data_IF_978213672115
#
_entry.id   IF_978213672115
#
_cell.length_a   1.000
_cell.length_b   1.000
_cell.length_c   1.000
_cell.angle_alpha   90.00
_cell.angle_beta   90.00
_cell.angle_gamma   90.00
#
_symmetry.space_group_name_H-M   'P 1'
#
loop_
_entity.id
_entity.type
_entity.pdbx_description
1 polymer ?
#
# COMPACT_ATOMS: atom_id res chain seq x y z
N UNK A 1 -31.10 -10.80 22.04
CA UNK A 1 -29.58 -9.86 21.19
C UNK A 1 -30.05 -9.05 19.93
N UNK A 2 -30.13 -7.62 19.82
CA UNK A 2 -30.03 -7.24 18.16
C UNK A 2 -28.60 -8.01 17.74
N UNK A 3 -28.92 -8.65 17.06
CA UNK A 3 -27.53 -9.69 16.75
C UNK A 3 -26.89 -8.11 15.61
N UNK A 4 -27.57 -7.80 15.15
CA UNK A 4 -27.51 -6.60 13.92
C UNK A 4 -26.51 -5.41 15.13
N UNK A 5 -27.03 -4.89 16.00
CA UNK A 5 -26.19 -4.08 16.78
C UNK A 5 -24.73 -4.48 17.33
N UNK A 6 -24.39 -5.65 17.41
CA UNK A 6 -23.49 -6.17 17.76
C UNK A 6 -22.52 -6.44 16.88
N UNK A 7 -22.73 -6.77 16.04
CA UNK A 7 -22.80 -6.92 13.89
C UNK A 7 -22.00 -5.94 13.90
N UNK A 8 -22.88 -4.70 13.91
CA UNK A 8 -22.18 -3.52 13.48
C UNK A 8 -21.13 -2.85 14.15
N UNK A 9 -21.66 -2.71 15.63
CA UNK A 9 -20.45 -2.65 16.14
C UNK A 9 -18.92 -3.26 15.72
N UNK A 10 -18.86 -4.38 15.45
CA UNK A 10 -17.80 -5.31 15.95
C UNK A 10 -17.33 -5.13 14.17
N UNK A 11 -17.90 -4.72 13.07
CA UNK A 11 -17.69 -4.41 11.72
C UNK A 11 -17.02 -3.04 11.95
N UNK A 12 -17.96 -2.25 12.62
CA UNK A 12 -17.03 -0.74 12.52
C UNK A 12 -15.76 -0.42 13.29
N UNK A 13 -15.66 -1.20 14.29
CA UNK A 13 -14.98 -0.88 15.34
C UNK A 13 -13.60 -1.59 15.70
N UNK A 14 -13.97 -2.94 15.53
CA UNK A 14 -12.96 -4.01 15.35
C UNK A 14 -11.21 -4.10 15.03
N UNK A 15 -11.32 -2.77 14.07
CA UNK A 15 -9.84 -2.52 13.51
C UNK A 15 -8.83 -1.71 14.33
N UNK A 16 -9.99 -1.34 14.99
CA UNK A 16 -9.23 0.01 16.77
C UNK A 16 -8.99 -0.69 17.85
N UNK A 17 -9.33 -2.03 18.02
CA UNK A 17 -9.12 -2.81 19.04
C UNK A 17 -7.89 -2.76 19.93
N UNK A 18 -7.30 -3.33 18.87
CA UNK A 18 -5.55 -3.03 19.28
C UNK A 18 -4.96 -1.70 19.82
N UNK A 19 -5.70 -0.69 20.13
CA UNK A 19 -5.32 0.80 20.35
C UNK A 19 -6.33 0.69 21.79
N UNK A 20 -7.08 0.36 22.61
CA UNK A 20 -7.86 -0.03 23.69
C UNK A 20 -6.81 -0.25 25.09
N UNK A 21 -5.88 -0.49 25.07
CA UNK A 21 -4.39 -0.96 25.87
C UNK A 21 -4.13 0.43 26.29
N UNK A 22 -4.24 1.25 25.69
CA UNK A 22 -3.91 2.66 25.93
C UNK A 22 -4.93 3.50 25.91
N UNK A 23 -6.19 2.94 26.57
CA UNK A 23 -7.12 4.28 26.64
C UNK A 23 -7.91 3.75 28.17
N UNK A 24 -7.15 4.81 29.14
CA UNK A 24 -7.65 5.20 30.42
C UNK A 24 -9.03 5.52 30.48
N UNK A 25 -9.43 5.54 31.96
CA UNK A 25 -10.86 6.47 31.93
C UNK A 25 -11.01 7.42 31.88
N UNK A 26 -9.52 8.08 32.04
CA UNK A 26 -9.81 9.86 32.23
C UNK A 26 -9.70 10.33 30.46
N UNK A 27 -9.19 9.77 29.72
CA UNK A 27 -8.95 9.83 27.88
C UNK A 27 -9.87 9.39 27.79
N UNK A 28 -11.11 8.54 28.25
CA UNK A 28 -12.31 8.21 27.47
C UNK A 28 -13.48 9.30 27.77
N UNK A 29 -13.32 9.70 28.79
CA UNK A 29 -14.26 10.96 29.35
C UNK A 29 -13.80 11.79 28.67
N UNK A 30 -12.80 12.71 28.09
CA UNK A 30 -12.60 13.73 27.26
C UNK A 30 -12.79 13.30 25.49
N UNK A 31 -12.19 12.38 25.15
CA UNK A 31 -12.95 11.76 23.80
C UNK A 31 -14.99 11.35 24.18
N UNK A 32 -15.13 10.96 24.97
CA UNK A 32 -16.59 10.99 25.10
C UNK A 32 -17.35 12.78 24.81
N UNK A 33 -17.00 13.76 25.75
CA UNK A 33 -16.94 14.66 25.71
C UNK A 33 -16.92 15.57 24.25
N UNK A 34 -15.98 15.06 23.56
CA UNK A 34 -15.89 15.89 22.31
C UNK A 34 -16.68 15.13 21.14
N UNK A 35 -16.68 13.94 21.60
CA UNK A 35 -17.72 12.99 20.46
C UNK A 35 -19.35 13.56 20.59
N UNK A 36 -19.66 14.23 22.19
CA UNK A 36 -21.00 14.84 22.11
C UNK A 36 -20.77 15.87 21.80
N UNK A 37 -19.80 16.71 21.49
CA UNK A 37 -19.59 17.83 21.08
C UNK A 37 -19.79 18.47 19.79
N UNK A 38 -18.96 17.01 19.06
CA UNK A 38 -18.58 16.83 17.81
C UNK A 38 -20.54 16.74 17.11
N UNK A 39 -21.35 16.02 17.46
CA UNK A 39 -22.44 15.63 17.33
C UNK A 39 -23.38 16.70 17.87
N UNK A 40 -23.32 17.85 18.51
CA UNK A 40 -23.87 18.74 19.29
C UNK A 40 -23.47 19.99 17.97
N UNK A 41 -22.48 20.50 17.98
CA UNK A 41 -22.08 21.40 17.07
C UNK A 41 -21.72 21.58 15.59
N UNK A 42 -22.09 20.58 14.98
CA UNK A 42 -21.86 20.73 13.05
C UNK A 42 -20.58 21.21 12.91
N UNK A 43 -19.56 21.74 13.74
CA UNK A 43 -18.16 21.97 13.34
C UNK A 43 -17.62 21.15 12.38
N UNK A 44 -16.46 22.03 11.54
CA UNK A 44 -15.71 20.79 10.99
C UNK A 44 -14.50 20.08 11.94
N UNK A 45 -14.12 18.90 11.54
CA UNK A 45 -13.51 17.68 11.77
C UNK A 45 -11.83 18.57 12.49
N UNK A 46 -11.55 19.45 11.94
CA UNK A 46 -10.53 20.31 12.41
C UNK A 46 -10.75 21.36 13.81
N UNK A 47 -11.69 21.79 13.77
CA UNK A 47 -12.13 22.71 14.22
C UNK A 47 -12.43 21.56 15.77
N UNK A 48 -13.25 20.24 15.93
CA UNK A 48 -13.32 19.31 17.09
C UNK A 48 -12.07 18.61 17.68
N UNK A 49 -10.98 18.48 16.54
CA UNK A 49 -9.67 17.55 16.87
C UNK A 49 -8.75 19.01 17.77
N UNK A 50 -8.85 20.27 16.95
CA UNK A 50 -7.99 21.09 18.09
C UNK A 50 -8.67 21.31 19.24
N UNK A 51 -10.46 21.64 19.51
CA UNK A 51 -10.82 21.71 21.17
C UNK A 51 -10.45 19.71 21.69
N UNK A 52 -10.40 19.17 21.49
CA UNK A 52 -10.15 18.02 21.73
C UNK A 52 -8.68 17.84 22.18
N UNK A 53 -7.68 18.09 21.69
CA UNK A 53 -6.00 18.25 21.89
C UNK A 53 -6.12 19.18 22.96
N UNK A 54 -7.11 20.48 22.88
CA UNK A 54 -6.84 21.55 23.92
C UNK A 54 -7.37 20.66 25.50
N UNK A 55 -8.59 20.43 25.49
CA UNK A 55 -9.25 19.78 26.74
C UNK A 55 -8.64 19.01 27.36
N UNK A 56 -7.64 17.87 26.58
CA UNK A 56 -6.80 16.94 27.18
C UNK A 56 -5.98 17.49 27.56
N UNK A 57 -4.85 18.59 27.15
CA UNK A 57 -3.73 19.12 27.75
C UNK A 57 -4.09 20.58 28.92
N UNK A 58 -5.66 20.70 29.02
CA UNK A 58 -6.24 21.67 29.79
C UNK A 58 -6.21 20.86 30.75
N UNK A 59 -6.41 19.77 30.84
CA UNK A 59 -7.09 18.34 31.92
C UNK A 59 -5.87 17.90 32.45
N UNK A 60 -4.78 18.61 32.42
CA UNK A 60 -3.34 17.65 32.65
C UNK A 60 -2.85 16.30 32.29
N UNK A 61 -3.32 16.00 31.06
CA UNK A 61 -2.82 14.78 30.67
C UNK A 61 -2.43 15.06 28.99
N UNK A 62 -1.67 13.75 28.82
CA UNK A 62 -0.44 14.09 27.45
C UNK A 62 -1.78 13.38 26.80
N UNK A 63 -1.71 13.78 25.33
CA UNK A 63 -2.36 13.38 24.25
C UNK A 63 -1.76 11.91 23.66
N UNK A 64 -2.15 11.31 24.04
CA UNK A 64 -2.22 9.78 23.11
C UNK A 64 -1.52 9.83 21.85
N UNK A 65 -0.47 8.83 21.54
CA UNK A 65 -0.07 9.17 19.84
C UNK A 65 -1.10 8.66 19.05
N UNK A 66 -1.92 7.84 19.31
CA UNK A 66 -3.19 7.04 18.91
C UNK A 66 -4.51 7.79 19.39
N UNK A 67 -4.34 9.10 19.80
CA UNK A 67 -5.91 10.16 19.80
C UNK A 67 -6.84 9.66 18.83
N UNK A 68 -6.24 10.41 17.82
CA UNK A 68 -7.05 9.72 16.76
C UNK A 68 -8.02 8.55 16.62
N UNK A 69 -7.62 7.84 16.81
CA UNK A 69 -8.25 6.04 16.68
C UNK A 69 -9.12 5.59 17.82
N UNK A 70 -8.30 5.94 19.02
CA UNK A 70 -9.28 6.14 19.62
C UNK A 70 -10.25 7.20 19.91
N UNK A 71 -10.61 8.49 19.32
CA UNK A 71 -11.34 9.22 19.39
C UNK A 71 -12.82 8.46 17.91
N UNK A 72 -11.82 7.83 17.11
CA UNK A 72 -13.39 7.49 16.12
C UNK A 72 -14.13 5.87 16.61
N UNK A 73 -13.00 5.16 17.23
CA UNK A 73 -13.71 4.36 18.34
C UNK A 73 -14.76 4.44 18.88
N UNK A 74 -15.28 5.32 19.77
CA UNK A 74 -16.05 6.24 20.91
C UNK A 74 -16.94 6.38 19.87
N UNK A 75 -16.54 7.95 18.79
CA UNK A 75 -17.48 8.46 18.18
C UNK A 75 -18.79 6.73 17.17
N UNK A 76 -18.18 6.08 16.90
CA UNK A 76 -18.41 4.83 15.66
C UNK A 76 -19.56 4.02 17.08
N UNK A 77 -18.73 4.36 17.93
CA UNK A 77 -19.96 3.46 19.07
C UNK A 77 -20.90 4.14 19.42
N UNK A 78 -20.79 5.31 19.82
CA UNK A 78 -22.08 6.38 20.02
C UNK A 78 -22.83 6.00 18.55
N UNK A 79 -22.28 6.97 17.86
CA UNK A 79 -23.55 6.83 16.57
C UNK A 79 -23.89 5.32 15.98
N UNK A 80 -23.60 4.17 16.30
CA UNK A 80 -24.27 3.12 15.97
C UNK A 80 -25.18 2.85 16.97
N UNK A 81 -25.25 2.96 18.44
CA UNK A 81 -26.35 3.45 19.41
C UNK A 81 -27.47 4.11 19.44
N UNK A 82 -26.99 5.33 18.35
CA UNK A 82 -28.02 6.43 18.10
C UNK A 82 -28.87 6.04 16.73
N UNK A 83 -28.40 5.19 16.36
CA UNK A 83 -29.56 4.92 14.84
C UNK A 83 -30.50 3.60 15.18
N UNK A 84 -30.36 3.16 16.64
CA UNK A 84 -31.19 2.23 16.71
C UNK A 84 -32.58 3.34 17.70
N UNK A 85 -33.40 2.87 17.07
CA UNK A 85 -34.73 3.42 18.24
C UNK A 85 -34.28 2.46 19.66
N UNK A 86 -35.07 3.62 20.83
CA UNK A 86 -34.86 3.86 21.91
C UNK A 86 -35.44 2.04 22.52
N UNK A 87 -35.21 1.67 23.55
CA UNK A 87 -35.05 0.58 24.11
C UNK A 87 -34.97 -0.69 23.38
N UNK A 88 -34.34 -0.47 21.94
CA UNK A 88 -33.97 -1.95 21.36
C UNK A 88 -32.74 -2.58 21.82
N UNK A 89 -31.53 -1.25 21.76
CA UNK A 89 -30.17 -1.77 22.48
C UNK A 89 -30.27 -1.82 24.14
N UNK A 90 -30.81 -3.46 24.45
CA UNK A 90 -30.58 -3.08 26.58
C UNK A 90 -29.21 -2.76 26.49
N UNK A 91 -29.39 -1.61 27.69
CA UNK A 91 -27.98 -0.88 28.54
C UNK A 91 -27.08 -2.24 28.67
N UNK A 92 -27.54 -3.51 29.44
CA UNK A 92 -26.72 -4.75 29.43
C UNK A 92 -25.56 -5.29 28.51
N UNK A 93 -26.83 -4.99 27.01
CA UNK A 93 -26.04 -5.20 25.52
C UNK A 93 -24.92 -4.55 25.64
N UNK A 94 -25.12 -3.21 25.73
CA UNK A 94 -24.13 -2.28 24.98
C UNK A 94 -22.93 -2.51 26.33
N UNK A 95 -22.83 -2.69 27.29
CA UNK A 95 -21.68 -2.85 28.23
C UNK A 95 -21.29 -3.97 28.10
N UNK A 96 -22.63 -4.98 27.58
CA UNK A 96 -21.58 -6.87 27.68
C UNK A 96 -20.46 -6.53 26.07
N UNK A 97 -20.90 -5.71 25.08
CA UNK A 97 -20.61 -6.05 23.63
C UNK A 97 -18.84 -4.70 24.21
N UNK A 98 -19.15 -3.58 24.75
CA UNK A 98 -17.80 -3.09 25.38
C UNK A 98 -16.78 -3.61 26.06
N UNK A 99 -17.35 -4.41 26.86
CA UNK A 99 -16.17 -5.36 27.91
C UNK A 99 -15.76 -6.92 26.69
N UNK A 100 -16.90 -7.72 26.49
CA UNK A 100 -15.90 -8.71 25.70
C UNK A 100 -16.05 -8.57 24.34
N UNK A 101 -16.47 -8.32 23.63
CA UNK A 101 -16.26 -7.86 22.47
C UNK A 101 -14.41 -6.57 21.46
N UNK A 102 -14.57 -5.71 22.49
CA UNK A 102 -13.95 -4.89 22.11
C UNK A 102 -13.09 -4.39 23.88
N UNK A 103 -12.89 -5.37 24.54
CA UNK A 103 -12.25 -5.62 25.81
C UNK A 103 -11.90 -3.90 26.55
N UNK A 104 -12.99 -3.52 26.66
CA UNK A 104 -13.26 -1.93 27.24
C UNK A 104 -13.13 -2.47 28.99
N UNK A 105 -12.26 -1.79 29.28
CA UNK A 105 -12.45 -2.10 31.39
C UNK A 105 -13.49 -1.46 32.03
N UNK A 106 -14.45 -2.61 32.94
CA UNK A 106 -15.38 -1.97 33.42
C UNK A 106 -15.82 -0.72 33.45
N UNK A 107 -14.76 -0.03 34.06
CA UNK A 107 -15.00 1.79 34.33
C UNK A 107 -15.45 2.16 33.39
N UNK A 108 -14.47 1.72 32.21
CA UNK A 108 -14.86 2.78 30.48
C UNK A 108 -15.93 2.55 30.27
N UNK A 109 -16.56 1.02 30.06
CA UNK A 109 -17.67 0.70 29.19
C UNK A 109 -18.87 1.17 30.33
N UNK A 110 -18.95 0.97 31.36
CA UNK A 110 -19.91 2.15 32.82
C UNK A 110 -19.76 3.53 32.43
N UNK A 111 -18.41 4.20 32.06
CA UNK A 111 -18.87 5.47 32.12
C UNK A 111 -19.67 6.41 30.61
N UNK A 112 -19.09 4.86 29.37
CA UNK A 112 -19.51 5.22 28.24
C UNK A 112 -21.00 5.04 28.18
N UNK A 113 -21.59 3.95 28.98
CA UNK A 113 -22.96 3.68 28.94
C UNK A 113 -23.94 4.34 29.49
N UNK A 114 -23.22 5.23 30.84
CA UNK A 114 -24.50 5.82 31.51
C UNK A 114 -24.67 7.44 30.28
N UNK A 115 -23.43 7.62 29.54
CA UNK A 115 -23.45 8.80 28.91
C UNK A 115 -24.45 8.68 27.91
N UNK A 116 -24.22 7.36 27.22
CA UNK A 116 -25.32 7.52 25.82
C UNK A 116 -26.52 7.12 26.60
N UNK A 117 -27.13 6.69 27.94
CA UNK A 117 -28.34 6.45 28.36
C UNK A 117 -28.79 7.34 28.55
N UNK A 118 -27.84 8.81 29.61
CA UNK A 118 -28.44 9.94 30.23
C UNK A 118 -28.82 10.95 29.16
N UNK A 119 -27.62 10.72 28.09
CA UNK A 119 -27.78 11.81 27.49
C UNK A 119 -28.69 11.14 25.87
N UNK A 120 -29.25 10.32 25.55
CA UNK A 120 -29.55 9.93 24.41
C UNK A 120 -30.58 10.45 23.73
N UNK A 121 -31.48 11.26 25.05
CA UNK A 121 -32.90 12.07 23.70
C UNK A 121 -32.12 13.58 23.36
N UNK A 122 -31.20 14.03 23.87
CA UNK A 122 -30.43 15.74 23.17
C UNK A 122 -29.60 14.79 22.07
N UNK A 123 -28.84 13.66 22.12
CA UNK A 123 -28.26 13.09 21.37
C UNK A 123 -28.53 12.78 20.18
N UNK A 124 -29.67 12.06 20.14
CA UNK A 124 -30.63 11.41 19.23
C UNK A 124 -31.59 12.30 18.27
N UNK A 125 -31.73 13.72 18.51
CA UNK A 125 -32.57 15.01 18.33
C UNK A 125 -31.67 15.43 17.64
N UNK A 126 -30.11 15.53 18.07
CA UNK A 126 -28.75 16.36 17.19
C UNK A 126 -27.97 15.94 16.88
N UNK A 127 -28.53 14.50 16.10
CA UNK A 127 -28.14 13.17 15.27
C UNK A 127 -29.02 13.19 14.14
N UNK A 128 -30.32 13.08 14.69
CA UNK A 128 -31.56 12.95 13.03
C UNK A 128 -31.40 14.48 13.02
N UNK A 129 -31.16 15.87 12.96
CA UNK A 129 -31.56 17.30 13.09
C UNK A 129 -30.28 17.21 12.10
N UNK A 130 -29.09 16.33 11.84
CA UNK A 130 -27.64 16.77 11.09
C UNK A 130 -28.51 16.11 9.63
N UNK A 131 -29.73 15.32 9.11
CA UNK A 131 -29.49 14.85 7.74
C UNK A 131 -28.68 14.69 7.37
N UNK A 132 -27.65 13.48 8.23
CA UNK A 132 -26.71 12.46 7.01
C UNK A 132 -28.03 11.98 6.01
N UNK A 133 -27.83 12.59 4.83
CA UNK A 133 -28.27 11.68 3.47
C UNK A 133 -27.80 10.25 3.71
N UNK A 134 -28.67 9.23 2.87
CA UNK A 134 -27.96 8.19 3.36
C UNK A 134 -27.60 7.80 1.80
N UNK A 135 -27.33 8.50 1.12
CA UNK A 135 -26.59 8.61 -0.53
C UNK A 135 -25.17 8.85 0.13
N UNK A 136 -24.85 10.32 0.94
CA UNK A 136 -23.54 10.39 1.49
C UNK A 136 -22.74 9.24 2.40
N UNK A 137 -23.85 8.41 3.22
CA UNK A 137 -23.32 7.32 3.93
C UNK A 137 -22.28 6.39 3.56
N UNK A 138 -22.82 6.16 2.37
CA UNK A 138 -21.35 4.82 1.66
C UNK A 138 -20.42 5.57 1.22
N UNK A 139 -20.40 6.75 0.83
CA UNK A 139 -19.45 7.31 1.03
C UNK A 139 -18.49 8.20 2.56
N UNK A 140 -19.05 7.61 3.38
CA UNK A 140 -18.91 7.99 4.75
C UNK A 140 -18.54 6.78 5.52
N UNK A 141 -17.34 6.24 4.84
CA UNK A 141 -16.17 5.74 5.58
C UNK A 141 -15.64 6.22 6.68
N UNK A 142 -15.97 6.18 8.03
CA UNK A 142 -15.14 7.08 8.82
C UNK A 142 -13.67 6.28 9.51
N UNK A 143 -12.91 6.01 8.49
CA UNK A 143 -11.54 5.83 8.78
C UNK A 143 -10.97 6.77 9.12
N UNK A 144 -11.14 7.14 10.29
CA UNK A 144 -9.64 7.90 10.59
C UNK A 144 -8.32 6.94 10.10
N UNK A 145 -7.60 8.35 9.02
CA UNK A 145 -7.71 9.28 8.08
C UNK A 145 -8.17 10.02 8.85
N UNK A 146 -7.15 11.24 9.64
CA UNK A 146 -7.22 12.78 9.68
C UNK A 146 -7.85 12.87 8.34
N UNK A 147 -8.81 13.89 8.64
CA UNK A 147 -9.34 14.37 7.62
C UNK A 147 -8.59 15.50 6.36
N UNK A 148 -7.79 14.28 5.84
CA UNK A 148 -7.27 15.01 4.64
C UNK A 148 -8.64 14.94 3.47
N UNK A 149 -8.83 16.54 3.27
CA UNK A 149 -10.33 16.78 2.39
C UNK A 149 -9.63 15.89 0.99
N UNK A 150 -10.64 15.33 -0.38
CA UNK A 150 -10.14 14.96 -1.24
C UNK A 150 -9.16 15.76 -2.36
N UNK A 151 -8.85 16.87 -2.19
CA UNK A 151 -7.71 17.78 -2.37
C UNK A 151 -6.19 17.65 -1.55
N UNK A 152 -6.26 16.54 -0.92
CA UNK A 152 -5.02 16.63 0.16
C UNK A 152 -4.03 15.46 -0.22
N UNK A 153 -3.59 15.59 -0.79
CA UNK A 153 -2.46 14.44 -1.63
C UNK A 153 -1.52 14.08 -0.69
N UNK A 154 -1.40 15.44 0.30
CA UNK A 154 0.28 15.47 1.19
C UNK A 154 1.11 16.71 0.70
N UNK A 155 2.36 16.61 1.25
CA UNK A 155 3.55 17.57 0.36
C UNK A 155 4.64 16.71 0.51
N UNK A 156 5.27 16.89 -0.55
CA UNK A 156 6.07 15.82 -1.64
C UNK A 156 6.78 17.05 -2.57
N UNK A 157 8.44 16.64 -3.25
CA UNK A 157 8.57 17.51 -4.20
C UNK A 157 8.38 16.27 -5.17
N UNK A 158 7.62 17.86 -6.41
CA UNK A 158 7.48 16.96 -7.32
C UNK A 158 8.50 16.75 -8.69
N UNK A 159 8.90 15.41 -8.95
CA UNK A 159 9.52 15.07 -10.21
C UNK A 159 8.64 15.34 -11.39
N UNK A 160 8.99 16.49 -12.33
CA UNK A 160 8.92 16.97 -13.70
C UNK A 160 10.13 16.88 -14.90
N UNK A 161 11.38 16.29 -14.17
CA UNK A 161 12.32 16.54 -15.42
C UNK A 161 13.19 15.52 -14.73
N UNK A 162 14.34 15.11 -15.71
CA UNK A 162 14.96 13.83 -15.13
C UNK A 162 16.21 14.67 -14.80
N UNK A 163 17.24 14.40 -14.11
CA UNK A 163 18.35 14.39 -13.52
C UNK A 163 19.53 14.32 -13.93
N UNK A 164 20.97 14.52 -13.78
CA UNK A 164 21.92 14.08 -14.46
C UNK A 164 22.30 12.89 -14.40
N UNK A 165 22.80 12.02 -15.42
CA UNK A 165 22.51 10.40 -15.22
C UNK A 165 24.43 10.40 -15.48
N UNK A 166 24.44 9.58 -14.69
CA UNK A 166 26.28 9.22 -14.92
C UNK A 166 26.44 8.01 -15.99
N UNK A 167 27.27 8.09 -16.14
CA UNK A 167 27.90 6.81 -17.22
C UNK A 167 27.63 6.06 -16.66
N UNK A 168 27.17 4.92 -18.07
CA UNK A 168 27.01 3.23 -18.20
C UNK A 168 28.12 2.60 -17.62
N UNK A 169 27.70 1.88 -16.39
CA UNK A 169 28.74 0.80 -15.41
C UNK A 169 29.08 -0.34 -16.53
N UNK A 170 30.46 -1.02 -16.91
CA UNK A 170 30.89 -1.84 -17.00
C UNK A 170 30.75 -2.94 -15.86
N UNK A 171 30.65 -4.47 -16.91
CA UNK A 171 30.28 -5.51 -16.83
C UNK A 171 31.45 -6.60 -16.69
N UNK A 172 32.15 -6.64 -16.13
CA UNK A 172 33.03 -7.69 -16.03
C UNK A 172 32.76 -9.08 -17.20
N UNK A 173 33.63 -9.48 -17.84
CA UNK A 173 34.07 -10.66 -18.84
C UNK A 173 33.35 -11.58 -18.55
N UNK A 174 33.78 -12.38 -17.35
CA UNK A 174 33.22 -13.58 -16.60
C UNK A 174 31.58 -13.80 -16.14
N UNK A 175 30.93 -13.01 -16.55
CA UNK A 175 29.88 -12.47 -15.79
C UNK A 175 28.91 -13.24 -16.80
N UNK A 176 27.73 -14.07 -16.68
CA UNK A 176 27.42 -14.13 -17.88
C UNK A 176 26.26 -13.18 -18.34
N UNK A 177 26.03 -13.11 -19.77
CA UNK A 177 25.36 -11.93 -20.12
C UNK A 177 23.64 -12.04 -20.62
N UNK A 178 22.98 -11.86 -20.57
CA UNK A 178 21.81 -12.18 -21.54
C UNK A 178 21.93 -11.48 -22.94
N UNK A 179 21.02 -11.76 -23.82
CA UNK A 179 21.54 -11.66 -25.16
C UNK A 179 21.09 -10.22 -25.79
N UNK A 180 20.35 -9.17 -25.04
CA UNK A 180 20.17 -7.82 -25.46
C UNK A 180 21.57 -7.07 -25.21
N UNK A 181 22.42 -7.45 -23.86
CA UNK A 181 23.48 -6.84 -23.56
C UNK A 181 24.61 -6.85 -25.09
N UNK A 182 24.67 -7.74 -25.55
CA UNK A 182 25.15 -7.65 -27.16
C UNK A 182 24.87 -7.02 -28.53
N UNK A 183 23.54 -6.90 -28.31
CA UNK A 183 22.83 -6.39 -29.74
C UNK A 183 21.81 -5.65 -28.73
N UNK A 184 21.66 -4.05 -29.73
CA UNK A 184 20.29 -3.77 -28.76
C UNK A 184 18.82 -4.28 -29.86
N UNK A 185 18.06 -5.40 -28.58
CA UNK A 185 16.95 -5.52 -29.22
C UNK A 185 15.80 -4.70 -28.56
N UNK A 186 14.10 -5.00 -29.12
CA UNK A 186 13.00 -4.12 -28.46
C UNK A 186 12.97 -4.72 -26.70
N UNK A 187 12.32 -4.17 -26.06
CA UNK A 187 11.45 -4.75 -24.86
C UNK A 187 10.77 -6.30 -25.92
N UNK A 188 10.46 -7.01 -24.62
CA UNK A 188 10.26 -8.27 -24.66
C UNK A 188 8.82 -8.23 -24.98
N UNK A 189 8.65 -9.88 -26.24
CA UNK A 189 7.23 -10.00 -26.57
C UNK A 189 6.25 -10.82 -25.02
N UNK A 190 5.79 -9.84 -24.98
CA UNK A 190 4.33 -10.78 -24.20
C UNK A 190 3.37 -11.74 -24.99
N UNK A 191 3.13 -11.32 -26.20
CA UNK A 191 2.23 -12.65 -27.04
C UNK A 191 2.73 -14.03 -26.58
N UNK A 192 1.81 -15.14 -26.56
CA UNK A 192 2.31 -16.46 -26.89
C UNK A 192 1.64 -17.43 -25.72
N UNK A 193 2.30 -18.24 -25.48
CA UNK A 193 2.24 -19.50 -24.17
C UNK A 193 3.55 -18.72 -23.70
N UNK A 194 2.96 -18.79 -22.12
CA UNK A 194 3.84 -18.75 -21.26
C UNK A 194 5.07 -20.03 -20.72
N UNK A 195 5.84 -19.86 -20.57
CA UNK A 195 6.95 -21.13 -19.81
C UNK A 195 6.57 -21.67 -19.27
N UNK A 196 5.84 -23.31 -19.29
CA UNK A 196 6.02 -24.44 -18.55
C UNK A 196 7.74 -24.87 -17.63
N UNK A 197 8.29 -24.71 -16.19
CA UNK A 197 9.23 -24.81 -16.15
C UNK A 197 9.63 -25.84 -15.35
N UNK A 198 10.89 -26.34 -16.00
CA UNK A 198 11.54 -28.25 -15.26
C UNK A 198 12.15 -27.65 -14.06
N UNK A 199 12.24 -28.76 -13.08
CA UNK A 199 12.79 -28.50 -11.77
C UNK A 199 14.03 -28.01 -11.74
N UNK A 200 15.00 -28.24 -12.68
CA UNK A 200 16.19 -27.36 -12.93
C UNK A 200 15.93 -26.20 -12.93
N UNK A 201 15.09 -25.49 -14.33
CA UNK A 201 14.54 -23.76 -14.38
C UNK A 201 13.63 -23.89 -13.28
N UNK A 202 13.05 -24.16 -12.27
CA UNK A 202 12.29 -23.59 -11.01
C UNK A 202 13.70 -23.43 -9.89
N UNK A 203 15.01 -24.17 -9.74
CA UNK A 203 15.71 -23.88 -9.11
C UNK A 203 16.63 -22.52 -9.51
N UNK A 204 16.73 -22.47 -10.42
CA UNK A 204 17.14 -21.13 -11.27
C UNK A 204 16.42 -19.73 -10.96
N UNK A 205 15.22 -19.94 -10.96
CA UNK A 205 14.51 -18.80 -10.72
C UNK A 205 14.27 -18.93 -9.00
N UNK A 206 14.32 -19.63 -8.29
CA UNK A 206 14.19 -19.61 -6.64
C UNK A 206 15.47 -18.74 -6.44
N UNK A 207 16.87 -18.82 -7.01
CA UNK A 207 18.34 -18.68 -7.07
C UNK A 207 18.04 -17.11 -7.12
N UNK A 208 17.43 -16.85 -8.22
CA UNK A 208 17.49 -15.36 -8.99
C UNK A 208 16.80 -14.67 -8.12
N UNK A 209 15.23 -15.26 -7.63
CA UNK A 209 14.23 -14.23 -6.76
C UNK A 209 15.20 -14.00 -5.32
N UNK A 210 15.43 -15.20 -4.86
CA UNK A 210 16.35 -14.89 -3.50
C UNK A 210 17.20 -13.61 -4.07
N UNK A 211 18.55 -13.69 -4.39
CA UNK A 211 19.19 -12.72 -4.99
C UNK A 211 18.65 -11.26 -5.38
N UNK A 212 17.72 -10.95 -6.07
CA UNK A 212 16.87 -10.02 -6.45
C UNK A 212 16.36 -8.75 -5.05
N UNK A 213 15.79 -10.27 -3.79
CA UNK A 213 15.26 -10.22 -2.88
C UNK A 213 16.21 -9.64 -2.07
N UNK A 214 17.43 -10.11 -1.83
CA UNK A 214 18.63 -9.87 -1.04
C UNK A 214 18.93 -8.20 -1.47
N UNK A 215 19.37 -7.91 -2.52
CA UNK A 215 19.65 -6.72 -3.06
C UNK A 215 18.58 -5.23 -2.94
N UNK A 216 17.43 -5.73 -3.08
CA UNK A 216 16.68 -5.29 -2.64
C UNK A 216 16.41 -4.45 -1.26
N UNK A 217 16.82 -5.69 -0.47
CA UNK A 217 16.50 -5.16 1.05
C UNK A 217 18.09 -4.13 1.41
N UNK A 218 19.00 -5.00 0.58
CA UNK A 218 20.59 -3.80 0.89
C UNK A 218 20.32 -2.56 0.46
N UNK A 219 19.43 -2.24 -0.41
CA UNK A 219 19.24 -1.36 -1.65
C UNK A 219 18.80 -0.17 -0.20
N UNK A 220 17.72 -0.76 -0.19
CA UNK A 220 16.14 0.02 0.85
C UNK A 220 16.89 0.51 2.17
N UNK A 221 17.79 -0.19 3.14
CA UNK A 221 18.93 0.63 4.41
C UNK A 221 19.54 1.76 3.65
N UNK A 222 19.80 1.93 2.26
CA UNK A 222 20.63 2.41 2.00
C UNK A 222 19.82 4.20 1.59
N UNK A 223 18.12 4.29 1.16
CA UNK A 223 17.34 4.92 1.02
C UNK A 223 16.85 6.14 2.25
N UNK A 224 17.72 7.00 2.56
CA UNK A 224 18.06 7.28 3.89
C UNK A 224 18.24 9.00 3.08
N UNK A 225 17.82 10.26 3.57
CA UNK A 225 18.27 11.47 3.23
C UNK A 225 19.28 11.63 2.54
N UNK A 226 19.36 12.37 1.70
CA UNK A 226 21.03 12.72 1.22
C UNK A 226 21.79 11.90 0.23
N UNK A 227 21.23 10.74 0.03
CA UNK A 227 21.71 9.65 -0.61
C UNK A 227 21.22 9.89 -2.14
N UNK A 228 21.72 10.02 -3.20
CA UNK A 228 21.30 10.33 -4.47
C UNK A 228 20.61 8.64 -5.03
N UNK A 229 19.94 8.40 -6.06
CA UNK A 229 19.31 7.43 -6.50
C UNK A 229 20.66 6.82 -7.29
N UNK A 230 22.04 7.39 -7.84
CA UNK A 230 23.10 7.17 -8.42
C UNK A 230 23.44 6.07 -7.53
N UNK A 231 23.75 6.96 -6.39
CA UNK A 231 24.77 5.82 -5.47
C UNK A 231 24.14 5.02 -5.11
N UNK A 232 22.73 4.72 -4.72
CA UNK A 232 21.91 3.19 -5.05
C UNK A 232 22.70 2.16 -6.24
N UNK A 233 21.82 2.88 -7.44
CA UNK A 233 22.39 2.07 -8.30
C UNK A 233 23.81 1.84 -8.27
N UNK A 234 24.77 2.19 -8.01
CA UNK A 234 26.13 2.03 -8.25
C UNK A 234 26.67 0.79 -6.64
N UNK A 235 25.97 0.91 -6.19
CA UNK A 235 25.89 -0.30 -4.97
C UNK A 235 25.36 -1.48 -5.50
N UNK A 236 23.87 -1.49 -5.68
CA UNK A 236 23.00 -2.99 -6.74
C UNK A 236 24.64 -2.78 -7.80
N UNK A 237 24.80 -2.19 -8.54
CA UNK A 237 25.52 -3.19 -9.44
C UNK A 237 27.13 -3.71 -9.42
N UNK A 238 27.87 -3.07 -8.61
CA UNK A 238 28.63 -3.71 -7.90
C UNK A 238 28.77 -4.89 -7.07
N UNK A 239 27.21 -5.05 -6.20
CA UNK A 239 27.25 -6.35 -5.63
C UNK A 239 25.87 -7.45 -6.21
N UNK A 240 25.55 -6.82 -6.84
CA UNK A 240 24.81 -7.53 -8.18
C UNK A 240 26.18 -8.56 -8.72
N UNK A 241 27.09 -7.94 -9.27
CA UNK A 241 28.11 -8.23 -10.33
C UNK A 241 29.17 -9.66 -9.26
N UNK A 242 29.32 -9.08 -8.01
CA UNK A 242 29.93 -9.56 -6.79
C UNK A 242 29.65 -11.19 -6.41
N UNK A 243 27.82 -10.93 -6.48
CA UNK A 243 27.46 -12.54 -6.47
C UNK A 243 27.46 -13.00 -8.09
N UNK A 244 28.21 -12.54 -8.70
CA UNK A 244 28.24 -13.62 -10.04
C UNK A 244 26.61 -13.46 -10.52
N UNK A 245 26.11 -12.61 -10.94
CA UNK A 245 24.68 -12.64 -11.15
C UNK A 245 24.90 -10.99 -12.33
N UNK A 246 23.93 -10.79 -12.96
CA UNK A 246 24.10 -9.57 -14.04
C UNK A 246 22.74 -8.61 -13.74
N UNK A 247 23.44 -7.09 -13.70
CA UNK A 247 21.88 -6.49 -13.56
C UNK A 247 21.01 -6.21 -14.51
N UNK A 248 19.55 -7.07 -14.80
CA UNK A 248 18.79 -7.18 -15.95
C UNK A 248 18.40 -6.06 -16.62
N UNK A 249 18.03 -5.02 -15.77
CA UNK A 249 17.61 -3.46 -16.47
C UNK A 249 18.71 -2.69 -17.28
N UNK A 250 20.40 -3.17 -17.27
CA UNK A 250 21.24 -2.70 -17.84
C UNK A 250 21.34 -3.28 -19.10
N UNK A 251 21.23 -2.08 -20.61
CA UNK A 251 21.25 -2.14 -21.76
C UNK A 251 19.18 -2.27 -22.10
N UNK A 252 19.11 -3.08 -21.18
CA UNK A 252 17.67 -3.86 -21.58
C UNK A 252 16.73 -2.57 -22.63
N UNK A 253 16.47 -2.60 -23.64
CA UNK A 253 15.67 -1.65 -24.56
C UNK A 253 16.44 -0.31 -24.87
N UNK A 254 17.87 -0.04 -24.09
CA UNK A 254 18.52 1.00 -24.28
C UNK A 254 18.56 1.65 -22.46
N UNK A 255 18.09 0.91 -21.69
CA UNK A 255 17.80 1.43 -20.55
C UNK A 255 19.45 1.41 -20.26
N UNK A 256 19.57 3.16 -18.98
CA UNK A 256 21.32 3.10 -19.20
C UNK A 256 22.24 2.84 -17.62
N UNK A 257 21.30 1.80 -16.58
CA UNK A 257 21.06 1.99 -15.57
C UNK A 257 21.15 0.92 -15.14
N UNK A 258 21.31 0.21 -13.87
CA UNK A 258 21.08 -1.09 -13.18
C UNK A 258 19.75 -1.35 -12.67
N UNK A 259 19.37 -0.77 -12.09
CA UNK A 259 17.71 -0.92 -11.30
C UNK A 259 17.12 0.64 -11.91
N UNK A 260 15.91 0.43 -11.58
CA UNK A 260 15.01 1.55 -11.65
C UNK A 260 14.63 2.23 -10.22
N UNK A 261 14.98 3.50 -9.73
CA UNK A 261 14.40 4.22 -8.99
C UNK A 261 13.32 5.81 -8.91
N UNK A 262 11.85 5.12 -8.48
CA UNK A 262 10.78 5.87 -9.01
C UNK A 262 10.40 6.35 -7.16
N UNK A 263 11.14 7.91 -7.28
CA UNK A 263 10.42 8.76 -6.36
C UNK A 263 8.86 9.38 -6.56
N UNK A 264 8.53 9.50 -5.46
CA UNK A 264 7.08 10.22 -5.25
C UNK A 264 6.22 9.89 -6.37
N UNK A 265 6.21 11.01 -7.38
CA UNK A 265 4.94 10.64 -8.68
C UNK A 265 5.39 10.32 -9.83
N UNK A 266 6.24 9.45 -9.81
CA UNK A 266 7.69 8.77 -10.90
C UNK A 266 6.45 7.25 -10.75
N UNK A 267 5.77 6.63 -11.82
CA UNK A 267 4.88 5.60 -11.51
C UNK A 267 6.13 4.21 -11.45
N UNK A 268 6.55 4.29 -12.43
CA UNK A 268 7.70 3.09 -12.76
C UNK A 268 8.90 4.00 -13.39
N UNK A 269 9.95 2.64 -13.47
CA UNK A 269 10.95 3.19 -14.52
C UNK A 269 12.12 4.19 -14.17
N UNK A 270 12.07 5.68 -13.17
CA UNK A 270 12.85 6.08 -13.16
C UNK A 270 14.28 6.22 -13.03
N UNK A 271 15.13 6.56 -14.09
CA UNK A 271 16.54 6.33 -13.88
C UNK A 271 16.97 6.70 -13.08
N UNK A 272 18.13 6.02 -12.54
CA UNK A 272 19.04 6.39 -11.26
C UNK A 272 19.90 7.99 -11.68
N UNK A 273 19.95 8.92 -10.81
CA UNK A 273 20.40 10.24 -11.31
C UNK A 273 21.24 10.76 -9.97
N UNK A 274 21.47 12.08 -10.46
CA UNK A 274 21.92 13.01 -8.93
C UNK A 274 20.93 13.44 -7.92
N UNK A 275 19.94 12.95 -8.15
CA UNK A 275 18.89 13.67 -7.18
C UNK A 275 19.25 12.94 -5.74
N UNK A 276 19.34 13.52 -4.88
CA UNK A 276 19.49 13.59 -3.55
C UNK A 276 18.06 13.42 -2.84
N UNK A 277 17.70 11.81 -2.40
CA UNK A 277 16.90 12.30 -0.86
C UNK A 277 16.22 12.73 -0.53
N UNK A 278 14.93 13.34 -0.20
CA UNK A 278 14.77 14.26 0.96
C UNK A 278 13.63 13.58 1.68
N UNK A 279 13.93 14.57 2.79
CA UNK A 279 13.05 14.13 4.34
C UNK A 279 11.30 13.95 3.30
N UNK A 280 10.82 12.95 3.83
CA UNK A 280 9.42 12.86 3.29
C UNK A 280 9.15 12.09 2.41
N UNK A 281 10.07 11.86 1.19
CA UNK A 281 9.73 11.66 0.51
C UNK A 281 9.82 9.93 0.30
N UNK A 282 8.85 9.18 -0.96
CA UNK A 282 8.55 7.89 -0.94
C UNK A 282 9.46 7.20 -2.21
N UNK A 283 10.19 6.18 -2.43
CA UNK A 283 11.02 5.73 -3.39
C UNK A 283 10.64 4.01 -3.34
N UNK A 284 10.23 4.14 -4.67
CA UNK A 284 10.56 2.37 -5.09
C UNK A 284 11.89 2.26 -5.52
N UNK A 285 12.49 1.29 -5.31
CA UNK A 285 13.69 0.69 -5.76
C UNK A 285 13.41 -0.99 -6.45
N UNK A 286 13.53 -0.69 -7.45
CA UNK A 286 13.10 -2.42 -8.60
C UNK A 286 14.24 -2.89 -9.29
N UNK A 287 14.56 -3.66 -9.03
CA UNK A 287 15.64 -4.53 -8.85
C UNK A 287 15.73 -6.12 -9.64
N UNK A 288 15.85 -6.55 -10.62
CA UNK A 288 15.83 -7.25 -11.51
C UNK A 288 17.36 -7.77 -11.51
N UNK A 289 17.93 -9.07 -11.29
CA UNK A 289 18.99 -10.20 -11.92
C UNK A 289 18.71 -10.92 -12.41
N UNK A 290 19.83 -11.87 -13.43
CA UNK A 290 19.90 -12.60 -14.68
C UNK A 290 21.25 -13.45 -13.64
N UNK A 291 20.75 -14.60 -13.54
CA UNK A 291 21.70 -15.46 -13.11
C UNK A 291 21.24 -17.20 -13.52
N UNK A 292 22.56 -17.63 -13.75
CA UNK A 292 21.82 -18.86 -14.16
C UNK A 292 21.13 -18.71 -15.59
N UNK A 293 21.03 -18.16 -16.26
CA UNK A 293 20.02 -18.37 -17.65
C UNK A 293 18.78 -18.09 -17.02
N UNK A 294 18.40 -17.46 -15.87
CA UNK A 294 17.17 -16.96 -15.30
C UNK A 294 16.49 -15.24 -15.06
N UNK A 295 16.16 -14.55 -15.01
CA UNK A 295 15.54 -13.37 -14.38
C UNK A 295 14.80 -14.02 -13.19
N UNK A 296 15.12 -13.19 -11.92
CA UNK A 296 14.23 -12.35 -10.95
C UNK A 296 14.31 -11.38 -10.31
N UNK A 297 13.41 -10.87 -10.31
CA UNK A 297 12.35 -9.52 -10.03
C UNK A 297 11.13 -9.34 -9.07
N UNK A 298 11.58 -7.83 -8.27
CA UNK A 298 10.99 -7.44 -7.58
C UNK A 298 11.24 -6.33 -6.73
N UNK A 299 10.94 -5.51 -6.43
CA UNK A 299 10.25 -3.90 -5.85
C UNK A 299 9.29 -3.76 -4.63
N UNK A 300 10.34 -2.68 -3.89
CA UNK A 300 9.45 -2.17 -3.20
C UNK A 300 9.90 -0.72 -2.72
N UNK A 301 8.68 -0.28 -2.57
CA UNK A 301 8.48 1.24 -1.83
C UNK A 301 9.08 1.49 -0.68
N UNK A 302 10.08 2.33 -0.54
CA UNK A 302 10.83 2.33 1.02
C UNK A 302 10.26 4.18 1.80
N UNK A 303 10.19 4.22 2.43
CA UNK A 303 9.87 5.25 3.43
C UNK A 303 11.49 6.29 3.49
N UNK A 304 11.66 7.36 3.19
CA UNK A 304 12.72 8.17 3.31
C UNK A 304 12.27 9.37 4.36
N UNK A 305 13.10 8.85 5.70
CA UNK A 305 12.93 9.67 6.59
C UNK A 305 11.51 10.07 7.46
N UNK A 306 10.97 11.12 7.49
CA UNK A 306 8.98 11.10 8.55
C UNK A 306 8.48 11.72 6.46
N UNK A 307 7.79 10.35 6.41
CA UNK A 307 7.19 10.70 5.33
C UNK A 307 5.60 11.07 5.72
N UNK A 308 4.59 12.24 5.66
CA UNK A 308 3.36 11.85 6.09
C UNK A 308 2.52 11.09 5.45
N UNK A 309 1.50 11.49 6.48
CA UNK A 309 0.21 10.01 6.72
C UNK A 309 -0.24 9.37 5.32
N UNK A 310 -0.06 10.00 4.22
CA UNK A 310 -0.69 9.97 3.18
C UNK A 310 0.32 8.83 2.17
N UNK A 311 1.34 9.78 2.23
CA UNK A 311 2.66 8.39 1.36
C UNK A 311 2.87 7.24 2.65
N UNK A 312 2.87 6.99 3.47
CA UNK A 312 2.08 5.91 4.65
C UNK A 312 1.64 4.85 4.06
N UNK A 313 0.31 5.89 4.22
CA UNK A 313 -0.97 4.86 3.76
C UNK A 313 -0.89 4.12 2.35
N UNK A 314 -0.60 4.94 1.36
CA UNK A 314 0.20 4.38 0.08
C UNK A 314 0.54 3.80 -0.25
N UNK A 315 1.95 3.69 0.47
CA UNK A 315 3.01 2.63 0.43
C UNK A 315 2.12 1.07 1.43
N UNK A 316 1.58 1.57 2.15
CA UNK A 316 0.90 0.25 2.93
C UNK A 316 0.03 -0.35 2.09
N UNK A 317 -0.88 0.21 1.62
CA UNK A 317 -2.52 -0.06 0.78
C UNK A 317 -1.80 -1.09 -0.56
N UNK A 318 -0.50 -0.62 -1.37
CA UNK A 318 0.03 -1.35 -2.35
C UNK A 318 0.60 -2.15 -2.12
N UNK A 319 1.55 -2.64 -0.57
CA UNK A 319 1.79 -3.39 0.27
C UNK A 319 0.87 -4.40 -0.09
N UNK A 320 -0.42 -4.21 1.08
CA UNK A 320 -1.57 -5.81 0.97
C UNK A 320 -2.09 -5.80 -0.30
N UNK A 321 -2.42 -4.66 -0.92
CA UNK A 321 -2.86 -4.87 -2.58
C UNK A 321 -2.19 -6.37 -3.14
N UNK A 322 -1.12 -5.68 -3.32
CA UNK A 322 -0.43 -7.19 -3.86
C UNK A 322 -0.22 -8.10 -2.91
N UNK A 323 -0.62 -8.37 -1.89
CA UNK A 323 0.15 -9.86 -1.01
C UNK A 323 -1.64 -10.10 -0.90
N UNK A 324 -2.83 -9.42 -1.08
CA UNK A 324 -4.10 -10.20 -1.52
C UNK A 324 -4.42 -10.63 -2.89
N UNK A 325 -3.61 -10.43 -4.14
CA UNK A 325 -3.71 -10.67 -5.19
C UNK A 325 -2.76 -12.02 -5.39
N UNK A 326 -1.95 -12.20 -5.14
CA UNK A 326 -1.07 -13.45 -4.41
C UNK A 326 -1.65 -14.66 -3.89
N UNK A 327 -2.76 -14.41 -2.98
CA UNK A 327 -2.93 -15.18 -2.25
C UNK A 327 -4.33 -15.94 -3.07
N UNK A 328 -5.01 -15.44 -4.12
CA UNK A 328 -5.36 -15.72 -5.06
C UNK A 328 -4.51 -16.78 -6.28
N UNK A 329 -3.71 -16.68 -6.29
CA UNK A 329 -3.01 -17.86 -7.10
C UNK A 329 -2.76 -18.84 -6.96
N UNK A 330 -3.83 -19.88 -7.96
CA UNK A 330 -3.71 -21.32 -7.76
C UNK A 330 -3.59 -21.88 -9.15
N UNK A 331 -3.05 -23.35 -9.64
CA UNK A 331 -3.47 -23.85 -10.78
C UNK A 331 -4.92 -23.90 -11.43
N UNK A 332 -5.46 -23.23 -12.29
CA UNK A 332 -6.50 -23.10 -12.76
C UNK A 332 -7.33 -21.83 -12.50
N UNK A 333 -6.90 -21.34 -12.23
CA UNK A 333 -7.35 -19.68 -11.70
C UNK A 333 -7.04 -18.86 -12.93
N UNK A 334 -8.20 -17.96 -13.47
CA UNK A 334 -7.62 -17.22 -14.37
C UNK A 334 -7.23 -15.87 -13.73
N UNK A 335 -6.03 -15.12 -14.93
CA UNK A 335 -5.22 -14.39 -14.58
C UNK A 335 -6.13 -13.19 -14.31
N UNK A 336 -6.99 -12.81 -14.99
CA UNK A 336 -7.57 -11.32 -14.82
C UNK A 336 -8.31 -11.46 -13.44
N UNK A 337 -8.60 -12.30 -12.59
CA UNK A 337 -8.98 -12.36 -11.30
C UNK A 337 -7.73 -11.09 -10.03
N UNK A 338 -6.45 -10.92 -10.96
CA UNK A 338 -5.81 -10.04 -10.26
C UNK A 338 -6.18 -9.10 -10.55
N UNK A 339 -6.34 -8.51 -11.55
CA UNK A 339 -7.03 -6.88 -12.02
C UNK A 339 -7.67 -6.71 -10.73
N UNK A 340 -9.79 -7.85 -11.06
CA UNK A 340 -10.58 -7.69 -10.44
C UNK A 340 -10.10 -7.81 -9.14
N UNK A 341 -9.13 -7.92 -8.62
CA UNK A 341 -8.65 -7.88 -6.98
C UNK A 341 -8.19 -6.40 -6.47
N UNK A 342 -7.26 -6.46 -7.89
CA UNK A 342 -6.71 -4.41 -7.78
C UNK A 342 -7.68 -3.37 -8.29
N UNK A 343 -8.39 -3.58 -9.19
CA UNK A 343 -9.60 -2.30 -9.03
C UNK A 343 -10.42 -2.51 -8.00
N UNK A 344 -10.91 -3.60 -7.34
CA UNK A 344 -12.10 -3.77 -6.08
C UNK A 344 -10.99 -2.95 -4.48
N UNK A 345 -9.93 -3.41 -4.62
CA UNK A 345 -8.98 -2.89 -3.45
C UNK A 345 -8.98 -1.42 -3.56
N UNK A 346 -8.39 -0.69 -5.02
CA UNK A 346 -8.88 0.58 -5.67
C UNK A 346 -10.07 1.09 -4.93
N UNK A 347 -11.16 1.12 -5.70
CA UNK A 347 -12.46 1.37 -5.30
C UNK A 347 -12.61 1.60 -3.87
N UNK A 348 -12.18 0.42 -3.04
CA UNK A 348 -12.44 0.46 -1.82
C UNK A 348 -11.51 1.17 -1.12
N UNK A 349 -10.57 1.63 -1.11
CA UNK A 349 -9.36 2.80 -0.71
C UNK A 349 -9.07 4.17 -1.29
N UNK A 350 -10.19 4.31 -2.22
CA UNK A 350 -9.91 5.67 -3.10
C UNK A 350 -8.39 6.13 -3.58
N UNK A 351 -8.36 5.11 -4.29
CA UNK A 351 -6.95 5.16 -5.17
C UNK A 351 -7.46 4.90 -6.47
N UNK A 352 -6.40 4.95 -7.50
CA UNK A 352 -6.37 4.64 -8.81
C UNK A 352 -5.07 3.23 -8.76
N UNK A 353 -5.37 2.54 -9.77
CA UNK A 353 -4.15 1.97 -10.57
C UNK A 353 -3.54 2.16 -12.10
N UNK A 354 -2.19 2.56 -11.91
CA UNK A 354 -1.84 2.74 -13.03
C UNK A 354 -1.91 1.82 -13.98
N UNK A 355 -3.02 2.06 -15.27
CA UNK A 355 -3.32 0.30 -15.92
C UNK A 355 -2.34 -0.10 -16.99
N UNK A 356 -1.41 1.13 -17.44
CA UNK A 356 -0.55 1.00 -18.61
C UNK A 356 1.19 0.28 -18.33
N UNK A 357 0.94 -0.15 -17.19
CA UNK A 357 2.02 -1.05 -16.77
C UNK A 357 1.46 -2.25 -16.05
N UNK A 358 1.84 -3.47 -16.83
CA UNK A 358 1.41 -4.82 -16.08
C UNK A 358 2.33 -5.82 -15.97
N UNK A 359 2.14 -6.56 -15.13
CA UNK A 359 3.04 -7.57 -14.56
C UNK A 359 2.88 -8.75 -16.04
N UNK A 360 4.41 -9.16 -15.90
CA UNK A 360 4.40 -10.12 -16.75
C UNK A 360 5.17 -11.97 -16.40
N UNK A 361 5.13 -12.62 -17.52
CA UNK A 361 5.80 -13.78 -17.57
C UNK A 361 7.42 -13.20 -17.40
N UNK A 362 8.04 -14.25 -16.43
CA UNK A 362 9.70 -14.21 -16.19
C UNK A 362 10.14 -15.48 -16.53
N UNK A 363 11.63 -15.61 -16.94
CA UNK A 363 12.22 -16.98 -16.89
C UNK A 363 13.23 -16.75 -17.86
N UNK A 364 13.93 -17.23 -18.18
CA UNK A 364 14.89 -17.25 -19.42
C UNK A 364 14.40 -16.08 -20.13
N UNK A 365 13.81 -15.48 -20.50
CA UNK A 365 13.55 -14.02 -20.51
C UNK A 365 13.10 -13.15 -19.67
N UNK A 366 13.56 -11.47 -19.91
CA UNK A 366 13.05 -10.68 -18.73
C UNK A 366 11.59 -10.41 -18.50
N UNK A 367 10.99 -10.13 -19.71
CA UNK A 367 9.47 -9.93 -20.07
C UNK A 367 9.46 -10.94 -21.17
N UNK A 368 8.27 -11.59 -20.48
CA UNK A 368 7.07 -12.31 -21.81
C UNK A 368 6.09 -13.11 -21.44
N UNK A 369 5.28 -13.75 -21.58
CA UNK A 369 4.35 -14.01 -21.21
C UNK A 369 4.18 -15.37 -19.92
N UNK A 370 2.86 -15.45 -19.56
CA UNK A 370 1.70 -14.21 -19.55
C UNK A 370 1.61 -12.77 -19.54
N UNK A 371 0.69 -11.83 -19.81
CA UNK A 371 0.42 -10.68 -19.31
C UNK A 371 -0.23 -10.67 -18.31
N UNK A 372 -0.14 -10.13 -17.01
CA UNK A 372 -0.55 -9.70 -15.77
C UNK A 372 -1.42 -8.45 -15.43
N UNK A 373 -2.50 -7.81 -16.24
CA UNK A 373 -3.48 -7.10 -16.18
C UNK A 373 -4.03 -6.56 -15.02
N UNK A 374 -3.76 -4.78 -14.56
CA UNK A 374 -3.06 -4.72 -12.85
C UNK A 374 -5.26 -3.96 -13.20
N UNK A 375 -5.42 -3.73 -13.31
CA UNK A 375 -7.16 -3.19 -13.79
C UNK A 375 -8.37 -4.74 -14.13
N UNK A 376 -9.51 -4.67 -13.93
CA UNK A 376 -10.42 -5.11 -14.52
C UNK A 376 -10.74 -5.19 -15.66
N UNK A 377 -10.47 -6.96 -16.35
CA UNK A 377 -10.59 -7.18 -17.61
C UNK A 377 -11.20 -8.38 -17.68
N UNK A 378 -11.14 -9.40 -19.23
CA UNK A 378 -11.98 -10.70 -19.27
C UNK A 378 -10.68 -11.44 -20.38
N UNK A 379 -9.59 -10.99 -20.29
CA UNK A 379 -8.52 -12.05 -21.42
C UNK A 379 -8.11 -13.00 -20.89
N UNK A 380 -8.79 -14.20 -21.91
CA UNK A 380 -8.67 -15.06 -21.27
C UNK A 380 -7.10 -15.73 -21.21
N UNK A 381 -6.42 -17.01 -19.89
CA UNK A 381 -5.48 -17.60 -19.63
C UNK A 381 -5.66 -18.31 -18.12
N UNK A 382 -5.23 -18.88 -18.03
CA UNK A 382 -4.41 -19.76 -16.61
C UNK A 382 -3.84 -19.55 -16.22
N UNK A 383 -3.60 -19.62 -14.92
CA UNK A 383 -2.23 -20.23 -13.93
C UNK A 383 -2.10 -21.79 -14.38
N UNK A 384 -1.27 -22.07 -14.47
CA UNK A 384 -0.70 -23.79 -14.78
C UNK A 384 0.64 -23.94 -13.32
N UNK A 385 1.01 -24.67 -13.14
CA UNK A 385 1.92 -25.67 -12.38
C UNK A 385 3.37 -25.29 -13.19
N UNK A 386 4.09 -24.74 -12.65
CA UNK A 386 5.48 -24.79 -12.88
C UNK A 386 5.58 -23.12 -14.27
N UNK A 387 4.72 -22.12 -14.37
CA UNK A 387 4.43 -20.74 -14.86
C UNK A 387 5.29 -20.08 -13.55
N UNK A 388 5.82 -18.81 -14.00
CA UNK A 388 6.60 -17.81 -12.96
C UNK A 388 6.05 -16.18 -13.68
N UNK A 389 5.42 -15.69 -13.09
CA UNK A 389 5.26 -14.47 -13.21
C UNK A 389 4.96 -13.78 -12.35
N UNK A 390 5.68 -12.10 -12.83
CA UNK A 390 5.16 -11.22 -11.77
C UNK A 390 3.83 -10.33 -11.65
N UNK A 391 3.83 -10.05 -9.81
CA UNK A 391 2.68 -9.14 -9.92
C UNK A 391 2.81 -7.63 -9.24
N UNK A 392 2.67 -6.72 -9.98
CA UNK A 392 3.57 -5.64 -9.28
C UNK A 392 2.81 -4.55 -9.60
N UNK A 393 1.47 -4.06 -8.90
CA UNK A 393 0.65 -3.19 -8.79
C UNK A 393 1.35 -1.73 -8.94
N UNK A 394 0.73 -0.60 -9.56
CA UNK A 394 1.45 0.84 -9.33
C UNK A 394 -0.10 1.26 -8.86
N UNK A 395 -0.44 1.69 -7.58
CA UNK A 395 -1.30 2.96 -7.09
C UNK A 395 -1.27 3.93 -6.68
N UNK A 396 -1.57 5.02 -7.43
CA UNK A 396 -1.91 6.59 -7.51
C UNK A 396 -2.70 6.98 -6.00
N UNK A 397 -2.27 7.91 -5.21
CA UNK A 397 -3.11 8.88 -4.58
C UNK A 397 -4.06 9.57 -5.75
N UNK A 398 -3.89 9.76 -6.61
CA UNK A 398 -4.67 10.67 -7.36
C UNK A 398 -5.23 10.03 -9.04
N UNK A 399 -5.01 10.40 -9.97
CA UNK A 399 -5.51 9.79 -11.29
C UNK A 399 -4.35 8.10 -11.19
N UNK A 400 -4.49 7.60 -12.35
CA UNK A 400 -3.79 6.75 -13.15
C UNK A 400 -3.49 6.73 -13.90
N UNK A 401 -3.59 7.98 -14.56
CA UNK A 401 -2.72 8.49 -16.14
C UNK A 401 -1.15 8.90 -15.90
N UNK A 402 -0.65 8.22 -17.06
CA UNK A 402 0.80 9.10 -16.98
C UNK A 402 1.33 9.50 -18.32
N UNK A 403 2.61 9.93 -18.16
CA UNK A 403 3.46 10.42 -19.14
C UNK A 403 4.55 10.29 -19.19
N UNK A 404 5.52 10.16 -19.66
CA UNK A 404 6.74 9.71 -20.04
C UNK A 404 7.86 11.03 -20.15
N UNK A 405 8.80 10.78 -19.65
CA UNK A 405 9.51 12.14 -19.45
C UNK A 405 11.00 11.77 -20.84
N UNK A 406 11.93 13.43 -21.19
CA UNK A 406 12.46 13.18 -22.41
C UNK A 406 13.46 12.40 -22.85
N UNK A 407 13.27 11.79 -21.07
CA UNK A 407 14.52 10.18 -21.19
C UNK A 407 13.77 9.40 -21.90
N UNK A 408 12.47 9.37 -22.28
CA UNK A 408 12.03 8.21 -22.68
C UNK A 408 11.60 6.91 -21.62
N UNK A 409 12.13 7.01 -20.41
CA UNK A 409 11.93 6.07 -19.61
C UNK A 409 11.35 6.21 -18.62
N UNK A 410 11.40 7.31 -17.65
CA UNK A 410 10.60 8.12 -16.34
C UNK A 410 9.07 7.89 -16.84
N UNK A 411 8.46 7.31 -16.14
CA UNK A 411 7.23 6.90 -16.41
C UNK A 411 6.07 7.96 -14.82
N UNK A 412 5.55 9.19 -15.11
CA UNK A 412 5.39 10.40 -14.14
C UNK A 412 3.55 9.85 -14.24
N UNK A 413 3.31 10.53 -12.89
CA UNK A 413 1.75 10.36 -12.76
C UNK A 413 1.08 12.03 -13.43
N UNK A 414 0.18 11.99 -14.31
CA UNK A 414 -0.09 13.31 -15.01
C UNK A 414 -0.30 14.33 -14.18
N UNK A 415 -1.27 14.03 -13.35
CA UNK A 415 -1.81 14.99 -11.89
C UNK A 415 -0.30 15.58 -11.12
N UNK A 416 0.75 14.69 -10.96
CA UNK A 416 1.79 14.81 -10.11
C UNK A 416 1.31 14.22 -8.74
N UNK A 417 0.50 13.46 -8.76
CA UNK A 417 0.22 12.82 -7.34
C UNK A 417 0.79 11.44 -6.80
N UNK A 418 1.42 11.16 -5.81
CA UNK A 418 2.34 10.63 -5.31
C UNK A 418 1.54 8.88 -6.13
N UNK A 419 2.66 8.01 -6.47
CA UNK A 419 2.28 6.64 -6.45
C UNK A 419 3.37 5.84 -5.47
N UNK A 420 2.93 4.38 -5.97
CA UNK A 420 3.57 3.48 -4.89
C UNK A 420 3.37 1.58 -5.78
N UNK A 421 4.50 1.09 -6.24
CA UNK A 421 4.79 -0.25 -6.61
C UNK A 421 5.29 -1.04 -5.62
N UNK A 422 4.73 -2.37 -5.64
CA UNK A 422 5.41 -3.66 -5.14
C UNK A 422 5.13 -4.42 -5.88
N UNK A 423 6.27 -5.67 -5.40
CA UNK A 423 6.31 -6.53 -6.55
C UNK A 423 6.80 -7.69 -6.41
N UNK A 424 6.18 -9.19 -6.66
CA UNK A 424 6.57 -10.05 -6.49
C UNK A 424 7.09 -11.23 -7.80
N UNK A 425 7.95 -11.88 -8.00
CA UNK A 425 8.25 -12.76 -8.98
C UNK A 425 7.05 -14.72 -8.23
N UNK A 426 6.21 -14.60 -8.58
CA UNK A 426 5.93 -15.27 -8.20
C UNK A 426 5.56 -17.07 -9.05
N UNK A 427 6.05 -18.24 -8.66
CA UNK A 427 5.56 -19.56 -9.03
C UNK A 427 4.59 -20.30 -8.85
N UNK A 428 3.56 -20.67 -9.97
CA UNK A 428 2.50 -21.22 -9.73
C UNK A 428 2.71 -23.32 -9.22
N UNK A 429 2.87 -23.55 -8.32
CA UNK A 429 2.95 -25.03 -7.22
C UNK A 429 1.45 -26.05 -8.38
N UNK A 430 1.81 -26.97 -7.98
CA UNK A 430 0.59 -27.70 -8.42
C UNK A 430 -0.75 -27.90 -6.93
N UNK A 431 -0.42 -27.18 -6.21
CA UNK A 431 -1.18 -26.98 -5.21
C UNK A 431 -1.56 -25.35 -4.69
N UNK A 432 -0.84 -24.18 -5.16
CA UNK A 432 -1.09 -23.03 -5.05
C UNK A 432 -0.08 -22.12 -5.49
N UNK A 433 0.73 -20.91 -4.93
CA UNK A 433 1.72 -20.45 -5.44
C UNK A 433 2.17 -20.13 -4.06
N UNK A 434 4.09 -19.98 -4.97
CA UNK A 434 5.10 -20.05 -4.06
C UNK A 434 5.85 -18.77 -4.34
N UNK A 435 6.02 -17.29 -3.86
CA UNK A 435 6.88 -16.18 -3.72
C UNK A 435 7.99 -16.22 -3.76
N UNK A 436 8.67 -16.37 -4.85
CA UNK A 436 10.05 -16.54 -4.93
C UNK A 436 10.98 -15.71 -4.68
N UNK A 437 10.40 -13.94 -4.37
CA UNK A 437 11.34 -13.07 -3.86
C UNK A 437 11.08 -12.72 -2.81
N UNK A 438 10.54 -13.33 -1.57
CA UNK A 438 10.65 -13.29 -0.23
C UNK A 438 12.38 -12.90 0.86
N UNK A 439 12.24 -12.16 0.70
CA UNK A 439 13.69 -11.98 2.11
C UNK A 439 13.01 -11.93 3.65
N UNK A 440 13.61 -13.33 3.84
CA UNK A 440 13.24 -13.54 5.55
C UNK A 440 12.85 -15.34 5.56
#
# INVERSE_FOLDING_TARGET
>A
MSLNFRYHVLKSVKPYTIYIPQLSKSTLRVLIQISVHYIETKKSSADVLELAINKIKNAGHEVPKNFCELFTMVLLIMQIYLRYPKGVVKDQELRQCLIDDLCFTDACAEDLTKVLINHRTTLSRNFAETKMERAKMLDVQWRINISLGSTDNGKWEKITAAGTVSNERSVPDHIQKPPYYYKALPPGNTNGSPEIKNDKQIQHMRSSGKLAAQILQECGKMAKVGITTDEIDNFAHHRILSLNAYPSPLRYAGFPKSLCTSINNVACHGIPDDRPLFDGDIINIDVTVYQNGCHGDCSETFLVGDVDERGQFLVNCTRECLNKCIELCAPGVPFYEIGKCIQRYCEEHQLESVAEFIGHGIGSYFHGPPEIYHYDNEVAGKMQAGMTFTIEPILSLGGGEIGILEDGWTAITLDNSRSAQFEHTILITETGAEVLTKFG
#
